data_IF_808542854661
#
_entry.id   IF_808542854661
#
_cell.length_a   1.000
_cell.length_b   1.000
_cell.length_c   1.000
_cell.angle_alpha   90.00
_cell.angle_beta   90.00
_cell.angle_gamma   90.00
#
_symmetry.space_group_name_H-M   'P 1'
#
loop_
_entity.id
_entity.type
_entity.pdbx_description
1 polymer ?
#
# COMPACT_ATOMS: atom_id res chain seq x y z
N UNK A 1 1.08 18.60 -1.65
CA UNK A 1 0.76 16.82 -2.01
C UNK A 1 1.30 16.51 -0.29
N UNK A 2 0.47 15.37 -0.32
CA UNK A 2 0.68 14.51 0.91
C UNK A 2 1.83 13.47 0.45
N UNK A 3 2.58 12.54 1.23
CA UNK A 3 3.26 11.80 1.02
C UNK A 3 3.32 10.59 2.06
N UNK A 4 2.96 9.94 1.72
CA UNK A 4 2.73 8.46 2.97
C UNK A 4 4.22 7.32 2.98
N UNK A 5 4.54 7.03 3.58
CA UNK A 5 4.74 6.07 4.08
C UNK A 5 4.39 4.66 3.94
N UNK A 6 4.24 3.81 3.26
CA UNK A 6 3.12 2.39 3.76
C UNK A 6 3.89 1.08 3.69
N UNK A 7 4.15 0.21 4.69
CA UNK A 7 4.51 -0.76 5.11
C UNK A 7 2.96 -1.64 5.48
N UNK A 8 3.47 -3.40 5.15
CA UNK A 8 2.30 -4.52 5.72
C UNK A 8 2.61 -4.32 6.77
N UNK A 9 1.57 -5.16 7.80
CA UNK A 9 2.09 -5.18 9.25
C UNK A 9 2.31 -6.08 9.45
N UNK A 10 2.17 -7.42 8.47
CA UNK A 10 2.39 -9.08 8.57
C UNK A 10 2.47 -9.52 7.67
N UNK A 11 2.84 -10.79 6.92
CA UNK A 11 3.18 -11.55 6.17
C UNK A 11 1.58 -12.10 5.85
N UNK A 12 1.50 -11.74 4.53
CA UNK A 12 0.30 -12.24 3.65
C UNK A 12 0.48 -12.89 2.57
N UNK A 13 -0.10 -13.82 2.27
CA UNK A 13 0.05 -14.67 1.02
C UNK A 13 -1.44 -14.98 0.38
N UNK A 14 -1.68 -15.04 -0.76
CA UNK A 14 -2.68 -15.71 -1.59
C UNK A 14 -2.81 -15.31 -2.99
N UNK A 15 -3.29 -16.47 -3.72
CA UNK A 15 -3.11 -16.43 -5.14
C UNK A 15 -1.94 -15.90 -5.60
N UNK A 16 -1.31 -16.08 -5.65
CA UNK A 16 0.27 -16.39 -6.17
C UNK A 16 1.27 -15.18 -6.00
N UNK A 17 0.82 -14.30 -4.46
CA UNK A 17 1.07 -12.88 -4.42
C UNK A 17 1.24 -12.79 -2.95
N UNK A 18 2.33 -12.39 -2.57
CA UNK A 18 2.98 -12.33 -1.59
C UNK A 18 3.22 -10.74 -0.91
N UNK A 19 3.04 -10.29 0.46
CA UNK A 19 3.58 -8.75 0.64
C UNK A 19 3.90 -9.73 2.14
N UNK A 20 4.89 -8.87 2.70
CA UNK A 20 5.91 -8.81 3.80
C UNK A 20 5.72 -7.36 4.19
N UNK A 21 6.26 -7.27 5.56
CA UNK A 21 6.72 -5.75 6.37
C UNK A 21 7.79 -5.04 6.00
N UNK A 22 8.82 -5.78 5.49
CA UNK A 22 9.90 -4.76 4.91
C UNK A 22 9.39 -4.36 3.25
N UNK A 23 8.54 -4.56 2.69
CA UNK A 23 7.42 -4.22 1.48
C UNK A 23 7.30 -2.61 1.63
N UNK A 24 8.07 -1.86 1.85
CA UNK A 24 7.87 -0.33 2.11
C UNK A 24 7.62 -0.20 0.51
N UNK A 25 6.32 0.95 0.63
CA UNK A 25 6.48 2.01 -0.64
C UNK A 25 5.92 3.32 0.04
N UNK A 26 6.16 4.26 -0.94
CA UNK A 26 6.29 5.44 -0.56
C UNK A 26 5.02 5.84 -1.73
N UNK A 27 4.17 6.86 -1.23
CA UNK A 27 2.68 7.01 -2.01
C UNK A 27 2.36 8.55 -1.87
N UNK A 28 2.17 9.37 -3.49
CA UNK A 28 2.31 10.25 -3.15
C UNK A 28 0.27 11.03 -3.29
N UNK A 29 -0.04 11.46 -2.30
CA UNK A 29 -1.32 11.61 -2.91
C UNK A 29 -1.65 13.36 -3.12
N UNK A 30 -3.24 13.24 -2.91
CA UNK A 30 -3.62 14.95 -3.11
C UNK A 30 -3.52 15.00 -1.72
N UNK A 31 -3.54 16.62 -1.78
CA UNK A 31 -3.66 17.54 -0.75
C UNK A 31 -4.53 16.97 0.89
N UNK A 32 -5.68 16.64 -0.25
CA UNK A 32 -6.62 16.28 0.86
C UNK A 32 -6.88 15.34 1.40
N UNK A 33 -6.03 14.02 0.74
CA UNK A 33 -6.25 12.40 1.34
C UNK A 33 -6.07 12.64 2.73
N UNK A 34 -6.39 11.79 3.13
CA UNK A 34 -6.39 11.96 5.03
C UNK A 34 -5.72 10.22 5.18
N UNK A 35 -5.84 9.31 4.66
CA UNK A 35 -4.71 8.21 4.27
C UNK A 35 -4.49 7.96 3.12
N UNK A 36 -3.42 6.80 3.17
CA UNK A 36 -3.34 6.16 1.65
C UNK A 36 -4.00 5.01 0.90
N UNK A 37 -5.33 5.24 1.17
CA UNK A 37 -5.81 4.09 1.11
C UNK A 37 -7.26 4.59 0.52
N UNK A 38 -7.33 6.18 0.15
CA UNK A 38 -8.82 6.71 -0.51
C UNK A 38 -8.78 6.08 -2.35
N UNK A 39 -9.36 6.08 -2.82
CA UNK A 39 -10.19 5.92 -4.32
C UNK A 39 -9.65 4.58 -4.05
N UNK A 40 -10.16 3.35 -3.32
CA UNK A 40 -9.79 2.18 -3.30
C UNK A 40 -8.41 1.71 -3.26
N UNK A 41 -7.70 2.85 -2.89
CA UNK A 41 -6.24 2.38 -2.90
C UNK A 41 -5.41 2.23 -3.80
N UNK A 42 -6.11 2.97 -4.99
CA UNK A 42 -5.36 2.80 -6.27
C UNK A 42 -3.86 3.17 -6.41
N UNK A 43 -3.50 4.67 -5.30
CA UNK A 43 -1.93 4.52 -5.51
C UNK A 43 -1.31 3.01 -5.00
N UNK A 44 -1.64 3.02 -3.89
CA UNK A 44 -1.08 2.15 -3.45
C UNK A 44 -0.51 1.00 -4.20
N UNK A 45 -1.94 0.48 -4.65
CA UNK A 45 -2.04 -1.11 -5.26
C UNK A 45 -0.58 -0.87 -6.66
N UNK A 46 -0.54 0.69 -7.39
CA UNK A 46 -0.10 0.96 -8.18
C UNK A 46 1.45 0.87 -8.05
N UNK A 47 1.85 1.50 -6.79
CA UNK A 47 3.50 1.50 -6.45
C UNK A 47 4.04 -0.21 -6.36
N UNK A 48 3.14 -1.16 -5.58
CA UNK A 48 3.60 -2.73 -4.87
C UNK A 48 3.35 -3.16 -6.86
N UNK A 49 2.84 -2.66 -7.61
CA UNK A 49 2.68 -3.53 -8.54
C UNK A 49 4.34 -3.20 -9.97
N UNK A 50 4.48 -1.82 -9.35
CA UNK A 50 5.46 -1.16 -10.18
C UNK A 50 6.71 -1.82 -9.30
N UNK A 51 7.00 -1.49 -8.00
CA UNK A 51 7.77 -1.77 -7.10
C UNK A 51 8.62 -3.51 -6.64
N UNK A 52 7.23 -4.02 -6.54
CA UNK A 52 7.42 -5.55 -6.69
C UNK A 52 6.57 -6.46 -7.53
N UNK A 53 6.30 -6.08 -8.30
CA UNK A 53 5.36 -6.29 -9.32
C UNK A 53 4.27 -7.10 -8.82
N UNK A 54 3.95 -6.63 -7.49
CA UNK A 54 2.91 -7.44 -7.00
C UNK A 54 1.27 -6.86 -7.06
N UNK A 55 0.66 -7.89 -6.96
CA UNK A 55 -0.66 -7.67 -7.62
C UNK A 55 -1.79 -7.52 -6.59
N UNK A 56 -1.86 -6.61 -5.45
CA UNK A 56 -2.65 -6.57 -4.62
C UNK A 56 -3.92 -6.73 -4.51
N UNK A 57 -4.90 -6.64 -5.97
CA UNK A 57 -6.22 -7.23 -6.07
C UNK A 57 -6.30 -8.74 -5.53
N UNK A 58 -5.60 -9.49 -5.85
CA UNK A 58 -5.35 -10.66 -5.44
C UNK A 58 -5.39 -11.25 -3.99
N UNK A 59 -5.05 -10.14 -3.60
CA UNK A 59 -5.03 -10.58 -2.15
C UNK A 59 -5.62 -9.79 -1.49
N UNK A 60 -6.59 -10.53 -0.79
CA UNK A 60 -8.04 -10.24 0.08
C UNK A 60 -7.07 -8.84 1.28
N UNK A 61 -6.90 -8.32 0.81
CA UNK A 61 -6.00 -7.01 1.41
C UNK A 61 -7.45 -5.62 2.13
N UNK A 62 -7.01 -5.19 3.27
CA UNK A 62 -8.02 -4.41 3.58
C UNK A 62 -6.95 -3.15 4.60
N UNK A 63 -7.41 -1.76 4.96
CA UNK A 63 -6.81 -1.20 5.17
C UNK A 63 -6.06 -1.11 6.33
N UNK A 64 -6.64 -2.56 7.65
CA UNK A 64 -5.81 -2.62 8.57
C UNK A 64 -5.04 -3.92 8.23
N UNK A 65 -4.51 -4.22 7.25
CA UNK A 65 -3.30 -4.82 6.85
C UNK A 65 -2.36 -4.06 6.84
N UNK A 66 -1.83 -2.97 6.75
CA UNK A 66 -0.90 -2.26 6.48
C UNK A 66 -0.76 -0.74 7.64
N UNK A 67 0.26 -0.46 7.43
CA UNK A 67 0.97 0.86 8.74
C UNK A 67 1.52 1.48 7.86
N UNK A 68 1.14 3.10 7.85
CA UNK A 68 1.30 4.06 7.42
C UNK A 68 1.88 5.62 8.41
N UNK A 69 2.72 6.19 7.81
CA UNK A 69 2.95 6.97 8.15
C UNK A 69 2.98 8.57 7.06
N UNK A 70 2.64 9.65 7.64
CA UNK A 70 2.83 11.03 7.04
C UNK A 70 4.19 11.46 7.22
N UNK A 71 4.96 11.61 5.83
CA UNK A 71 5.99 12.18 5.24
C UNK A 71 5.86 13.93 5.10
N UNK A 72 5.27 13.96 4.25
CA UNK A 72 5.02 15.57 4.13
C UNK A 72 3.46 16.07 3.98
#
# INVERSE_FOLDING_TARGET
MRVFRVWPKRMKRSNGQIISPEMVVVVTMSTHASTPFVNGAKELKNMYRSMYHCDLSKLAINPGDFNYTILA
#
